data_IF_246673751057
#
_entry.id   IF_246673751057
#
_cell.length_a   1.000
_cell.length_b   1.000
_cell.length_c   1.000
_cell.angle_alpha   90.00
_cell.angle_beta   90.00
_cell.angle_gamma   90.00
#
_symmetry.space_group_name_H-M   'P 1'
#
loop_
_entity.id
_entity.type
_entity.pdbx_description
1 polymer ?
#
# COMPACT_ATOMS: atom_id res chain seq x y z
N UNK A 1 -10.41 -7.15 11.43
CA UNK A 1 -10.58 -6.05 11.17
C UNK A 1 -10.29 -5.36 10.20
N UNK A 2 -10.98 -4.90 9.07
CA UNK A 2 -10.82 -4.12 7.88
C UNK A 2 -10.42 -3.32 7.16
N UNK A 3 -9.45 -2.47 8.32
CA UNK A 3 -8.54 -1.53 8.06
C UNK A 3 -7.14 -2.21 8.44
N UNK A 4 -7.38 -3.45 9.34
CA UNK A 4 -5.35 -3.92 9.49
C UNK A 4 -4.86 -4.05 8.06
N UNK A 5 -4.88 -3.41 7.24
CA UNK A 5 -3.79 -3.45 5.97
C UNK A 5 -2.27 -3.22 6.64
N UNK A 6 -1.90 -3.85 6.15
CA UNK A 6 -0.10 -3.83 6.37
C UNK A 6 0.51 -2.83 6.28
N UNK A 7 0.25 -1.29 5.22
CA UNK A 7 0.52 -0.21 5.15
C UNK A 7 0.40 0.43 6.86
N UNK A 8 -1.23 0.51 6.80
CA UNK A 8 -1.63 1.11 8.00
C UNK A 8 -1.35 0.72 8.81
N UNK A 9 -0.93 -0.77 9.41
CA UNK A 9 -0.34 -1.16 10.82
C UNK A 9 1.17 -0.64 10.89
N UNK A 10 2.08 -0.88 9.68
CA UNK A 10 3.28 -0.66 9.99
C UNK A 10 3.64 0.45 9.99
N UNK A 11 3.00 2.10 9.56
CA UNK A 11 2.61 3.24 9.61
C UNK A 11 2.29 3.60 11.59
N UNK A 12 0.76 3.07 11.28
CA UNK A 12 0.55 2.97 13.39
C UNK A 12 1.55 2.75 13.92
N UNK A 13 2.33 1.60 13.88
CA UNK A 13 3.50 1.00 14.73
C UNK A 13 4.24 1.79 15.13
N UNK A 14 4.80 2.49 13.57
CA UNK A 14 5.94 3.44 13.60
C UNK A 14 6.07 4.49 14.15
N UNK A 15 4.78 5.29 13.61
CA UNK A 15 4.06 6.55 15.06
C UNK A 15 3.93 6.36 16.51
N UNK A 16 3.63 5.38 16.67
CA UNK A 16 3.11 5.12 18.54
C UNK A 16 4.80 4.54 18.83
N UNK A 17 5.58 3.76 18.26
CA UNK A 17 7.06 3.60 19.02
C UNK A 17 7.72 4.73 19.20
N UNK A 18 7.81 5.99 17.85
CA UNK A 18 8.40 6.82 18.11
C UNK A 18 7.83 8.32 18.51
N UNK A 19 6.54 7.87 19.19
CA UNK A 19 5.61 9.20 20.02
C UNK A 19 4.89 10.26 19.52
N UNK A 20 4.96 9.80 18.16
CA UNK A 20 4.67 10.78 17.12
C UNK A 20 3.15 10.35 16.15
N UNK A 21 2.69 11.51 15.71
CA UNK A 21 1.89 11.31 14.25
C UNK A 21 2.28 11.88 13.05
N UNK A 22 3.12 12.79 13.13
CA UNK A 22 4.06 13.03 12.08
C UNK A 22 5.31 12.36 11.73
N UNK A 23 5.88 11.04 10.70
CA UNK A 23 6.66 10.40 10.70
C UNK A 23 7.98 11.32 10.05
N UNK A 24 7.54 12.80 9.64
CA UNK A 24 8.23 13.52 8.78
C UNK A 24 8.39 14.86 9.89
N UNK A 25 8.42 14.64 10.55
CA UNK A 25 8.30 16.11 12.08
C UNK A 25 9.78 16.23 12.00
N UNK A 26 9.89 17.71 12.73
CA UNK A 26 11.42 17.94 12.72
C UNK A 26 12.33 17.52 14.14
N UNK A 27 13.14 16.93 13.59
CA UNK A 27 14.71 15.94 14.58
C UNK A 27 14.50 14.81 14.17
N UNK A 28 13.14 13.63 12.97
CA UNK A 28 13.25 12.92 12.62
C UNK A 28 13.73 12.79 11.55
N UNK A 29 14.43 11.26 11.49
CA UNK A 29 15.02 11.02 9.74
C UNK A 29 14.40 11.03 8.60
N UNK A 30 14.61 11.15 7.96
CA UNK A 30 13.79 10.83 6.93
C UNK A 30 13.18 9.51 6.70
N UNK A 31 11.80 9.15 6.69
CA UNK A 31 11.19 7.67 6.85
C UNK A 31 10.90 7.07 5.88
N UNK A 32 10.69 5.83 5.35
CA UNK A 32 10.38 5.62 3.73
C UNK A 32 9.17 4.40 4.08
N UNK A 33 8.12 3.51 3.36
CA UNK A 33 7.33 3.19 3.53
C UNK A 33 7.58 1.90 2.29
N UNK A 34 7.88 0.61 2.52
CA UNK A 34 8.21 -0.21 1.79
C UNK A 34 7.43 -1.64 1.50
N UNK A 35 6.31 -1.18 0.91
CA UNK A 35 5.51 -2.76 0.47
C UNK A 35 5.56 -2.97 -0.97
N UNK A 36 4.86 -4.64 -0.85
CA UNK A 36 4.90 -5.05 -2.08
C UNK A 36 4.25 -5.10 -3.08
N UNK A 37 3.36 -3.91 -3.11
CA UNK A 37 2.25 -3.59 -4.08
C UNK A 37 2.00 -1.75 -3.75
N UNK A 38 1.33 -1.61 -4.56
CA UNK A 38 0.94 0.53 -4.88
C UNK A 38 -0.11 -0.06 -3.68
N UNK A 39 -0.22 1.07 -2.63
CA UNK A 39 -1.14 0.91 -1.53
C UNK A 39 -2.75 1.06 -2.23
N UNK A 40 -3.65 0.54 -1.32
CA UNK A 40 -4.93 0.74 -2.09
C UNK A 40 -5.67 2.16 -1.24
N UNK A 41 -6.90 2.39 -2.00
CA UNK A 41 -7.13 3.59 -1.42
C UNK A 41 -7.25 4.33 -0.20
N UNK A 42 -7.74 3.11 0.66
CA UNK A 42 -7.33 3.52 2.12
C UNK A 42 -6.12 3.79 2.41
N UNK A 43 -4.73 2.82 1.71
CA UNK A 43 -3.80 2.69 2.42
C UNK A 43 -2.82 3.76 2.20
N UNK A 44 -3.27 4.31 0.54
CA UNK A 44 -2.65 5.30 -0.08
C UNK A 44 -3.10 6.80 0.83
N UNK A 45 -4.34 7.10 1.15
CA UNK A 45 -4.91 7.91 2.25
C UNK A 45 -3.63 7.82 3.62
N UNK A 46 -3.49 6.79 3.64
CA UNK A 46 -2.52 6.73 5.25
C UNK A 46 -0.90 6.97 5.23
N UNK A 47 -0.68 6.64 3.67
CA UNK A 47 0.81 7.19 3.18
C UNK A 47 0.83 8.62 3.08
N UNK A 48 -0.24 9.40 2.67
CA UNK A 48 -0.19 10.89 2.68
C UNK A 48 -0.28 11.73 4.08
N UNK A 49 -1.15 10.94 4.92
CA UNK A 49 -0.95 11.03 6.31
C UNK A 49 0.10 11.51 6.73
N UNK A 50 0.43 10.43 6.75
CA UNK A 50 1.88 9.63 7.97
C UNK A 50 3.00 10.33 8.31
N UNK A 51 3.19 11.55 6.96
CA UNK A 51 4.78 12.06 7.05
C UNK A 51 5.52 11.72 6.43
N UNK A 52 5.99 10.51 6.07
CA UNK A 52 7.16 9.89 5.15
C UNK A 52 7.08 10.48 3.91
N UNK A 53 8.56 10.58 3.45
CA UNK A 53 9.13 11.26 1.98
C UNK A 53 9.15 10.14 1.72
N UNK A 54 9.58 9.04 1.42
CA UNK A 54 9.20 7.89 0.31
C UNK A 54 8.14 6.67 0.50
N UNK A 55 8.18 6.00 -0.42
CA UNK A 55 7.17 4.50 -1.01
C UNK A 55 8.16 3.89 -1.87
N UNK A 56 8.47 3.05 -1.65
CA UNK A 56 8.98 2.08 -2.15
C UNK A 56 7.77 0.82 -2.61
N UNK A 57 7.63 0.28 -3.94
CA UNK A 57 6.86 -0.93 -3.97
C UNK A 57 7.91 -1.40 -5.53
N UNK A 58 6.78 -2.34 -5.01
CA UNK A 58 7.38 -3.59 -6.21
C UNK A 58 6.65 -3.47 -7.40
N UNK A 59 5.10 -3.04 -7.35
CA UNK A 59 5.03 -2.38 -8.81
C UNK A 59 3.17 -2.21 -8.47
N UNK A 60 1.86 -1.83 -9.25
CA UNK A 60 0.89 -0.13 -9.20
C UNK A 60 0.43 -1.14 -10.23
N UNK A 61 0.49 -1.77 -11.17
CA UNK A 61 -0.49 -2.43 -12.35
C UNK A 61 -1.72 -3.42 -11.77
N UNK A 62 -2.22 -3.78 -12.59
CA UNK A 62 -3.14 -4.20 -12.26
C UNK A 62 -3.09 -5.96 -12.05
N UNK A 63 -1.82 -6.20 -12.21
CA UNK A 63 -1.58 -7.80 -11.72
C UNK A 63 -1.83 -8.38 -10.23
N UNK A 64 -1.86 -7.65 -9.58
CA UNK A 64 -2.54 -8.13 -8.07
C UNK A 64 -3.54 -8.38 -8.40
N UNK A 65 -4.87 -7.42 -8.99
CA UNK A 65 -5.97 -7.42 -8.87
C UNK A 65 -6.62 -8.59 -10.24
N UNK A 66 -5.92 -8.44 -10.80
CA UNK A 66 -5.87 -9.95 -11.88
C UNK A 66 -5.69 -11.15 -10.99
N UNK A 67 -4.81 -11.28 -10.57
CA UNK A 67 -4.00 -12.28 -9.98
C UNK A 67 -5.02 -13.10 -8.44
N UNK A 68 -5.12 -12.04 -7.88
CA UNK A 68 -6.18 -12.32 -6.23
C UNK A 68 -7.23 -12.05 -6.33
N UNK A 69 -7.58 -11.51 -7.21
CA UNK A 69 -9.09 -10.63 -7.04
C UNK A 69 -9.14 -9.90 -5.94
N UNK A 70 -8.14 -9.38 -5.21
CA UNK A 70 -8.04 -7.80 -4.54
C UNK A 70 -8.68 -6.26 -4.80
N UNK A 71 -9.42 -5.74 -4.26
CA UNK A 71 -9.90 -4.37 -4.91
C UNK A 71 -9.04 -3.65 -4.10
N UNK A 72 -8.07 -2.51 -5.32
CA UNK A 72 -7.39 -1.59 -4.68
C UNK A 72 -8.14 -0.72 -4.35
N UNK A 73 -9.60 -0.61 -4.99
CA UNK A 73 -10.91 0.77 -4.85
C UNK A 73 -10.16 1.86 -5.78
N UNK A 74 -11.09 3.40 -5.76
CA UNK A 74 -11.20 3.93 -6.33
C UNK A 74 -9.95 5.12 -6.29
N UNK A 75 -8.40 4.59 -6.69
CA UNK A 75 -7.03 4.85 -7.16
C UNK A 75 -7.51 6.39 -8.41
N UNK A 76 -6.91 7.61 -7.50
CA UNK A 76 -7.08 8.54 -8.41
C UNK A 76 -6.02 8.32 -9.58
N UNK A 77 -6.45 8.23 -10.75
CA UNK A 77 -5.44 8.33 -12.18
C UNK A 77 -4.01 8.56 -11.80
N UNK A 78 -3.72 10.07 -11.15
CA UNK A 78 -2.16 10.53 -11.26
C UNK A 78 -2.00 10.43 -9.87
N UNK A 79 -2.40 9.59 -9.19
CA UNK A 79 -2.02 8.93 -7.80
C UNK A 79 -0.18 9.60 -7.84
N UNK A 80 0.68 8.89 -8.94
CA UNK A 80 1.88 8.92 -8.81
C UNK A 80 2.35 10.67 -8.89
N UNK A 81 2.13 11.49 -9.68
CA UNK A 81 2.42 12.34 -9.54
C UNK A 81 1.50 13.19 -8.50
N UNK A 82 0.61 12.66 -7.56
CA UNK A 82 -0.13 13.30 -6.30
C UNK A 82 0.47 12.87 -5.09
N UNK A 83 1.59 11.84 -5.19
CA UNK A 83 2.68 11.98 -3.95
C UNK A 83 3.81 12.41 -3.99
N UNK A 84 4.68 12.91 -5.56
CA UNK A 84 5.18 13.72 -5.96
C UNK A 84 5.43 14.97 -5.36
N UNK A 85 3.79 15.63 -5.89
CA UNK A 85 3.78 17.17 -5.16
C UNK A 85 3.61 17.53 -3.58
N UNK A 86 3.53 16.29 -3.32
CA UNK A 86 3.43 16.56 -1.39
C UNK A 86 4.41 16.07 -1.49
N UNK A 87 5.85 15.82 -1.84
CA UNK A 87 7.28 15.50 -1.60
C UNK A 87 7.08 14.06 -1.29
N UNK A 88 6.47 13.47 -1.54
CA UNK A 88 6.44 11.67 -1.39
C UNK A 88 7.01 11.69 -2.69
N UNK A 89 8.61 10.84 -2.37
CA UNK A 89 9.39 10.06 -3.24
C UNK A 89 8.82 8.79 -3.83
N UNK A 90 8.66 8.24 -5.29
CA UNK A 90 8.25 6.88 -5.23
C UNK A 90 8.75 6.07 -5.93
N UNK A 91 9.13 4.70 -5.58
CA UNK A 91 10.21 4.68 -5.89
C UNK A 91 9.70 2.42 -6.52
N UNK A 92 9.63 2.60 -7.76
CA UNK A 92 8.99 1.58 -8.07
C UNK A 92 9.83 0.00 -9.00
N UNK A 93 9.40 -0.89 -9.30
CA UNK A 93 9.72 -1.82 -9.73
C UNK A 93 10.47 -2.59 -9.42
N UNK A 94 10.97 -2.27 -7.65
CA UNK A 94 11.54 -3.12 -7.03
C UNK A 94 10.98 -4.75 -6.64
N UNK A 95 12.32 -5.48 -7.12
CA UNK A 95 11.54 -7.38 -6.99
C UNK A 95 10.54 -7.44 -7.55
N UNK A 96 9.96 -6.69 -8.59
CA UNK A 96 8.55 -6.78 -9.32
C UNK A 96 8.22 -8.23 -9.55
N UNK A 97 9.46 -8.64 -10.02
CA UNK A 97 8.95 -10.51 -11.19
C UNK A 97 8.91 -11.19 -9.14
N UNK A 98 9.70 -11.09 -8.62
CA UNK A 98 9.26 -11.95 -7.08
C UNK A 98 8.44 -11.45 -6.16
N UNK A 99 7.66 -10.00 -6.43
CA UNK A 99 6.21 -9.99 -5.69
C UNK A 99 5.02 -10.43 -6.54
N UNK A 100 5.40 -10.60 -7.93
CA UNK A 100 4.19 -11.61 -8.80
C UNK A 100 4.15 -12.19 -8.27
N UNK A 101 5.43 -13.49 -8.40
CA UNK A 101 5.69 -14.70 -7.99
C UNK A 101 4.76 -15.43 -6.23
N UNK A 102 5.28 -14.50 -5.56
CA UNK A 102 3.94 -14.45 -4.35
C UNK A 102 2.58 -14.42 -4.37
N UNK A 103 1.82 -13.51 -5.13
CA UNK A 103 0.72 -13.37 -5.53
C UNK A 103 0.27 -14.63 -6.16
N UNK A 104 0.64 -15.39 -6.86
CA UNK A 104 0.55 -16.54 -7.40
C UNK A 104 0.11 -17.41 -6.59
N UNK A 105 1.14 -17.61 -5.74
CA UNK A 105 1.30 -18.32 -4.96
C UNK A 105 0.44 -18.35 -3.44
N UNK A 106 0.24 -17.19 -3.21
CA UNK A 106 -1.05 -16.50 -2.75
C UNK A 106 -2.68 -17.14 -3.14
N UNK A 107 -2.79 -16.87 -4.27
CA UNK A 107 -3.86 -17.32 -5.26
C UNK A 107 -4.34 -18.86 -5.34
N UNK A 108 -3.09 -19.12 -4.94
CA UNK A 108 -3.38 -20.91 -4.84
C UNK A 108 -3.27 -21.63 -3.41
N UNK A 109 -3.12 -21.00 -2.76
CA UNK A 109 -2.84 -21.16 -1.50
C UNK A 109 -5.07 -21.48 -0.52
N UNK A 110 -5.62 -20.63 -1.54
CA UNK A 110 -6.87 -21.22 -0.88
C UNK A 110 -7.27 -20.40 0.13
N UNK A 111 -6.35 -18.94 0.72
CA UNK A 111 -6.66 -18.46 1.95
C UNK A 111 -7.42 -16.90 1.40
N UNK A 112 -8.34 -17.02 2.58
CA UNK A 112 -9.57 -15.74 2.13
C UNK A 112 -9.00 -14.61 1.72
N UNK A 113 -9.56 -13.97 0.66
CA UNK A 113 -9.57 -12.81 0.39
C UNK A 113 -10.48 -11.71 1.17
N UNK A 114 -9.92 -11.25 2.14
CA UNK A 114 -10.73 -9.92 3.02
C UNK A 114 -11.05 -8.64 2.01
N UNK A 115 -11.98 -8.98 0.99
CA UNK A 115 -12.73 -7.77 1.11
C UNK A 115 -14.03 -7.25 1.29
N UNK A 116 -14.35 -5.94 1.37
CA UNK A 116 -15.65 -5.83 2.47
C UNK A 116 -17.20 -5.86 1.79
N UNK A 117 -16.95 -6.04 0.88
CA UNK A 117 -17.86 -7.30 -0.05
C UNK A 117 -17.17 -7.69 -1.15
N UNK A 118 -17.10 -8.84 -0.92
CA UNK A 118 -16.40 -9.89 -1.98
C UNK A 118 -17.29 -9.37 -3.73
N UNK A 119 -16.64 -8.93 -4.30
CA UNK A 119 -17.70 -8.57 -5.63
C UNK A 119 -18.86 -9.23 -6.00
N UNK A 120 -19.60 -8.62 -6.02
CA UNK A 120 -20.91 -9.28 -6.40
C UNK A 120 -20.74 -10.47 -7.26
N UNK A 121 -20.61 -11.45 -6.90
CA UNK A 121 -21.44 -12.55 -8.37
C UNK A 121 -22.29 -13.00 -8.18
N UNK A 122 -23.15 -12.35 -9.25
CA UNK A 122 -24.64 -12.96 -9.32
C UNK A 122 -25.62 -12.24 -9.02
N UNK A 123 -25.78 -11.37 -9.98
CA UNK A 123 -27.47 -11.37 -10.63
C UNK A 123 -27.49 -10.99 -11.98
#
# INVERSE_FOLDING_TARGET
CSSAHAEVLALSLAQHLLDTFDLGGPGLPAHQLVVNWRPCAMCYGATIWSGIQRVVIAGGGPELEDITGFDEGPIHPDWRHELQVRGIDLVEDVLKAEAIQVFHEFAASNQLVYNGRLGSAGS
#
